data_IF_533170509560
#
_entry.id   IF_533170509560
#
_cell.length_a   1.000
_cell.length_b   1.000
_cell.length_c   1.000
_cell.angle_alpha   90.00
_cell.angle_beta   90.00
_cell.angle_gamma   90.00
#
_symmetry.space_group_name_H-M   'P 1'
#
loop_
_entity.id
_entity.type
_entity.pdbx_description
1 polymer ?
#
# COMPACT_ATOMS: atom_id res chain seq x y z
N UNK A 1 30.14 -28.46 23.05
CA UNK A 1 30.66 -27.31 22.71
C UNK A 1 29.57 -26.61 21.99
N UNK A 2 29.39 -25.52 21.78
CA UNK A 2 28.96 -23.97 20.89
C UNK A 2 28.35 -25.01 19.96
N UNK A 3 26.76 -24.93 19.72
CA UNK A 3 26.57 -25.11 18.43
C UNK A 3 26.31 -24.22 17.42
N UNK A 4 27.65 -23.36 16.83
CA UNK A 4 27.81 -22.20 15.94
C UNK A 4 27.10 -22.54 14.68
N UNK A 5 27.00 -23.34 14.27
CA UNK A 5 25.82 -23.77 13.32
C UNK A 5 24.55 -23.56 13.49
N UNK A 6 23.75 -23.53 14.26
CA UNK A 6 22.22 -23.09 14.58
C UNK A 6 22.70 -21.72 14.93
N UNK A 7 23.53 -21.31 15.67
CA UNK A 7 23.88 -19.74 16.03
C UNK A 7 23.89 -19.21 14.97
N UNK A 8 24.51 -19.83 13.67
CA UNK A 8 25.08 -18.91 12.13
C UNK A 8 23.70 -18.75 11.71
N UNK A 9 22.98 -20.57 11.52
CA UNK A 9 21.66 -20.82 10.99
C UNK A 9 20.71 -19.47 11.39
N UNK A 10 20.33 -19.08 12.77
CA UNK A 10 19.27 -18.39 13.38
C UNK A 10 19.48 -17.27 13.06
N UNK A 11 20.81 -16.55 13.14
CA UNK A 11 21.28 -15.47 12.36
C UNK A 11 20.70 -15.03 11.00
N UNK A 12 21.35 -15.82 9.96
CA UNK A 12 20.90 -15.73 8.53
C UNK A 12 19.22 -15.76 8.46
N UNK A 13 18.15 -16.12 8.99
CA UNK A 13 16.90 -16.53 9.45
C UNK A 13 16.22 -15.27 9.65
N UNK A 14 16.76 -14.49 10.88
CA UNK A 14 16.52 -13.10 11.52
C UNK A 14 16.35 -12.24 10.36
N UNK A 15 17.41 -12.04 9.53
CA UNK A 15 18.40 -10.94 8.55
C UNK A 15 17.17 -11.40 7.45
N UNK A 16 17.04 -12.47 7.64
CA UNK A 16 16.26 -12.58 5.83
C UNK A 16 14.82 -11.77 6.27
N UNK A 17 14.03 -13.08 7.05
CA UNK A 17 12.95 -12.39 7.53
C UNK A 17 12.96 -10.53 7.72
N UNK A 18 13.69 -9.80 8.59
CA UNK A 18 14.04 -8.48 8.58
C UNK A 18 14.23 -7.81 6.83
N UNK A 19 14.76 -8.24 6.24
CA UNK A 19 14.68 -7.48 4.92
C UNK A 19 13.37 -8.23 4.48
N UNK A 20 12.84 -8.99 4.47
CA UNK A 20 11.52 -9.92 3.64
C UNK A 20 10.57 -8.47 4.38
N UNK A 21 10.62 -8.30 5.39
CA UNK A 21 9.27 -7.48 6.08
C UNK A 21 9.68 -6.34 5.69
N UNK A 22 11.15 -5.30 5.81
CA UNK A 22 11.60 -4.00 5.29
C UNK A 22 10.64 -3.78 3.86
N UNK A 23 11.01 -5.36 2.55
CA UNK A 23 10.83 -5.01 1.50
C UNK A 23 9.08 -5.02 1.75
N UNK A 24 8.00 -5.47 2.28
CA UNK A 24 7.19 -5.55 2.70
C UNK A 24 6.19 -4.74 2.99
N UNK A 25 7.06 -3.71 4.37
CA UNK A 25 6.55 -2.36 4.37
C UNK A 25 6.97 -1.51 2.97
N UNK A 26 7.60 -1.07 2.72
CA UNK A 26 8.04 -0.42 1.75
C UNK A 26 6.88 -0.34 0.60
N UNK A 27 7.23 -1.29 -0.28
CA UNK A 27 5.83 -1.77 -0.78
C UNK A 27 3.92 -1.12 -0.02
N UNK A 28 4.28 -1.52 0.73
CA UNK A 28 2.87 -1.47 1.56
C UNK A 28 2.79 0.47 1.55
N UNK A 29 3.73 1.03 2.04
CA UNK A 29 3.94 2.65 2.05
C UNK A 29 4.05 3.34 0.48
N UNK A 30 4.72 2.83 -0.78
CA UNK A 30 4.29 3.04 -1.88
C UNK A 30 2.79 2.45 -2.40
N UNK A 31 2.13 1.16 -2.18
CA UNK A 31 0.81 1.50 -2.57
C UNK A 31 -0.08 2.50 -1.66
N UNK A 32 0.27 2.78 -0.44
CA UNK A 32 -0.25 4.05 0.29
C UNK A 32 -0.47 5.52 -0.33
N UNK A 33 0.74 5.17 -0.73
CA UNK A 33 1.08 6.80 -1.55
C UNK A 33 0.15 6.68 -2.82
N UNK A 34 0.68 5.45 -3.30
CA UNK A 34 -0.14 5.55 -5.30
C UNK A 34 -1.99 5.52 -4.70
N UNK A 35 -2.46 5.05 -3.45
CA UNK A 35 -3.84 5.62 -3.45
C UNK A 35 -4.03 6.68 -3.06
N UNK A 36 -3.48 7.51 -2.35
CA UNK A 36 -3.85 9.18 -1.93
C UNK A 36 -3.96 9.90 -3.44
N UNK A 37 -2.85 9.48 -4.14
CA UNK A 37 -2.77 10.22 -5.12
C UNK A 37 -3.92 9.86 -6.28
N UNK A 38 -4.13 8.29 -6.54
CA UNK A 38 -5.67 8.29 -6.98
C UNK A 38 -7.06 9.11 -6.18
N UNK A 39 -6.71 8.36 -4.77
CA UNK A 39 -7.75 9.51 -3.97
C UNK A 39 -8.23 11.09 -5.09
N UNK A 40 -6.89 11.73 -5.12
CA UNK A 40 -6.70 12.70 -5.38
C UNK A 40 -7.17 13.15 -6.76
N UNK A 41 -6.55 12.29 -7.73
CA UNK A 41 -7.29 12.69 -8.89
C UNK A 41 -8.60 12.01 -9.29
N UNK A 42 -9.22 11.47 -8.11
CA UNK A 42 -10.58 11.12 -8.14
C UNK A 42 -11.65 12.36 -7.62
N UNK A 43 -11.14 13.18 -6.64
CA UNK A 43 -11.46 14.07 -6.68
C UNK A 43 -11.42 15.25 -7.18
N UNK A 44 -10.38 15.42 -7.87
CA UNK A 44 -9.97 17.08 -8.60
C UNK A 44 -11.15 16.21 -10.53
N UNK A 45 -11.43 14.93 -10.79
CA UNK A 45 -12.21 14.53 -11.84
C UNK A 45 -13.82 15.00 -11.46
N UNK A 46 -13.99 14.45 -10.32
CA UNK A 46 -15.64 14.67 -9.56
C UNK A 46 -15.63 16.58 -9.55
N UNK A 47 -14.49 16.96 -9.38
CA UNK A 47 -15.09 18.80 -9.07
C UNK A 47 -15.07 19.12 -10.59
N UNK A 48 -14.30 18.38 -11.59
CA UNK A 48 -14.22 19.13 -13.03
C UNK A 48 -15.44 18.61 -13.86
N UNK A 49 -16.12 17.80 -12.98
CA UNK A 49 -17.55 16.95 -14.08
C UNK A 49 -18.05 17.37 -12.86
N UNK A 50 -18.71 17.82 -12.04
CA UNK A 50 -19.85 17.30 -11.40
C UNK A 50 -20.97 16.49 -11.75
N UNK A 51 -21.62 17.09 -12.73
CA UNK A 51 -22.80 17.01 -13.17
C UNK A 51 -22.75 15.50 -14.28
N UNK A 52 -21.35 15.21 -14.93
CA UNK A 52 -21.47 14.57 -16.12
C UNK A 52 -20.90 13.27 -15.54
N UNK A 53 -20.79 12.18 -16.57
CA UNK A 53 -20.89 10.57 -16.62
C UNK A 53 -19.28 10.27 -15.57
N UNK A 54 -18.45 11.36 -15.68
CA UNK A 54 -17.39 11.03 -15.31
C UNK A 54 -17.07 11.13 -13.75
N UNK A 55 -17.45 12.47 -13.43
CA UNK A 55 -17.80 12.68 -12.20
C UNK A 55 -18.57 12.01 -11.38
N UNK A 56 -19.54 11.39 -11.77
CA UNK A 56 -20.66 10.25 -11.08
C UNK A 56 -19.59 8.98 -10.95
N UNK A 57 -18.42 8.40 -11.99
CA UNK A 57 -17.94 7.49 -11.79
C UNK A 57 -16.86 7.81 -10.70
N UNK A 58 -15.99 8.86 -10.66
CA UNK A 58 -14.73 9.18 -9.53
C UNK A 58 -16.07 9.27 -8.37
N UNK A 59 -17.16 10.15 -8.20
CA UNK A 59 -17.65 9.80 -6.86
C UNK A 59 -18.07 8.36 -6.53
N UNK A 60 -18.43 7.29 -7.02
CA UNK A 60 -18.88 6.10 -7.04
C UNK A 60 -17.30 5.13 -6.60
N UNK A 61 -16.13 5.66 -7.41
CA UNK A 61 -14.86 5.36 -7.16
C UNK A 61 -14.55 5.58 -5.56
N UNK A 62 -14.61 6.55 -5.27
CA UNK A 62 -14.14 7.24 -3.83
C UNK A 62 -14.98 6.65 -2.73
N UNK A 63 -16.44 6.32 -2.98
CA UNK A 63 -17.75 6.11 -2.05
C UNK A 63 -17.20 4.41 -1.50
N UNK A 64 -17.03 3.53 -2.92
CA UNK A 64 -16.37 2.37 -2.28
C UNK A 64 -15.00 2.03 -1.82
N UNK A 65 -13.98 3.17 -2.39
CA UNK A 65 -12.72 3.15 -1.44
C UNK A 65 -13.01 3.70 0.04
N UNK A 66 -13.48 4.41 0.35
CA UNK A 66 -14.04 5.10 1.61
C UNK A 66 -14.83 3.53 2.74
N UNK A 67 -16.00 2.85 1.92
CA UNK A 67 -16.57 1.77 2.44
C UNK A 67 -15.42 0.25 3.17
N UNK A 68 -14.21 0.48 2.66
CA UNK A 68 -13.40 -0.95 2.60
C UNK A 68 -12.18 -0.06 3.39
N UNK A 69 -12.03 1.22 4.62
CA UNK A 69 -11.80 1.36 5.29
C UNK A 69 -12.29 1.69 7.00
#
# INVERSE_FOLDING_TARGET
MPNWSYLIARLVSAMGSWLDASNLRNRVYQLQQENELLRTALDDIRRMDPEGRLGWYARQALERADLRE
#
